data_IF_701607387462
#
_entry.id   IF_701607387462
#
_cell.length_a   1.000
_cell.length_b   1.000
_cell.length_c   1.000
_cell.angle_alpha   90.00
_cell.angle_beta   90.00
_cell.angle_gamma   90.00
#
_symmetry.space_group_name_H-M   'P 1'
#
loop_
_entity.id
_entity.type
_entity.pdbx_description
1 polymer ?
#
# COMPACT_ATOMS: atom_id res chain seq x y z
N UNK A 1 35.04 0.12 5.15
CA UNK A 1 35.78 0.56 6.28
C UNK A 1 34.65 0.52 7.34
N UNK A 2 35.45 -0.14 8.48
CA UNK A 2 34.48 -0.80 9.88
C UNK A 2 33.83 0.49 10.47
N UNK A 3 32.44 0.44 10.87
CA UNK A 3 32.58 1.68 12.27
C UNK A 3 31.46 0.34 13.02
N UNK A 4 31.72 -0.08 14.12
CA UNK A 4 30.63 0.08 15.20
C UNK A 4 29.70 1.29 15.96
N UNK A 5 28.63 1.38 15.98
CA UNK A 5 27.93 2.02 16.75
C UNK A 5 27.99 1.71 18.05
N UNK A 6 28.65 2.30 18.45
CA UNK A 6 29.62 2.45 19.98
C UNK A 6 28.53 3.34 20.76
N UNK A 7 27.41 3.22 21.35
CA UNK A 7 26.46 4.13 22.05
C UNK A 7 27.64 3.41 23.42
N UNK A 8 28.13 3.53 24.21
CA UNK A 8 28.82 2.85 25.69
C UNK A 8 29.52 2.27 25.65
N UNK A 9 30.85 2.65 26.19
CA UNK A 9 31.80 1.80 27.23
C UNK A 9 31.11 1.35 28.65
N UNK A 10 30.55 -0.11 28.25
CA UNK A 10 30.42 -1.13 29.69
C UNK A 10 30.33 -2.32 28.83
N UNK A 11 31.11 -3.21 29.60
CA UNK A 11 30.83 -4.62 29.27
C UNK A 11 29.77 -5.61 29.05
N UNK A 12 28.77 -5.37 29.22
CA UNK A 12 27.64 -5.94 28.55
C UNK A 12 27.39 -6.85 27.32
N UNK A 13 27.28 -7.68 27.17
CA UNK A 13 27.42 -8.47 25.77
C UNK A 13 27.17 -7.76 24.73
N UNK A 14 27.71 -8.25 23.69
CA UNK A 14 27.50 -7.13 22.36
C UNK A 14 26.30 -7.61 21.75
N UNK A 15 26.11 -7.01 20.42
CA UNK A 15 24.48 -7.15 20.02
C UNK A 15 24.21 -8.16 19.47
N UNK A 16 22.89 -8.99 19.57
CA UNK A 16 22.66 -10.26 19.19
C UNK A 16 21.50 -9.87 18.24
N UNK A 17 20.89 -10.92 17.35
CA UNK A 17 19.36 -10.70 16.67
C UNK A 17 18.33 -11.13 17.39
N UNK A 18 17.59 -11.10 17.11
CA UNK A 18 16.03 -10.81 18.18
C UNK A 18 15.38 -11.55 17.19
N UNK A 19 14.14 -12.25 17.39
CA UNK A 19 12.83 -12.80 16.65
C UNK A 19 11.66 -12.46 17.05
N UNK A 20 10.68 -11.85 16.77
CA UNK A 20 8.99 -11.87 17.07
C UNK A 20 8.57 -13.65 16.56
N UNK A 21 8.07 -13.96 17.89
CA UNK A 21 7.80 -15.46 17.91
C UNK A 21 5.83 -15.22 18.78
N UNK A 22 5.70 -15.88 17.33
CA UNK A 22 4.09 -15.52 18.33
C UNK A 22 3.38 -17.22 19.45
N UNK A 23 3.58 -16.50 20.53
CA UNK A 23 3.42 -17.54 21.44
C UNK A 23 1.71 -17.89 21.87
N UNK A 24 1.32 -17.05 21.18
CA UNK A 24 -0.59 -17.60 21.96
C UNK A 24 -0.80 -16.63 20.28
N UNK A 25 -2.31 -17.65 20.09
CA UNK A 25 -3.35 -16.62 18.92
C UNK A 25 -4.84 -16.89 19.73
N UNK A 26 -5.23 -15.61 19.72
CA UNK A 26 -6.81 -15.55 20.03
C UNK A 26 -7.75 -15.32 19.25
N UNK A 27 -8.45 -15.94 18.45
CA UNK A 27 -9.64 -15.05 17.52
C UNK A 27 -10.95 -14.19 18.25
N UNK A 28 -11.23 -13.20 17.90
CA UNK A 28 -12.03 -11.95 18.80
C UNK A 28 -13.17 -12.05 17.58
N UNK A 29 -14.32 -12.10 18.11
CA UNK A 29 -15.64 -12.26 17.17
C UNK A 29 -15.75 -10.63 17.10
N UNK A 30 -15.44 -10.03 16.19
CA UNK A 30 -16.18 -8.41 15.86
C UNK A 30 -17.36 -8.82 15.30
N UNK A 31 -18.28 -7.88 15.56
CA UNK A 31 -19.35 -7.59 14.51
C UNK A 31 -19.44 -7.04 13.36
N UNK A 32 -19.69 -7.10 12.13
CA UNK A 32 -19.32 -6.70 10.91
C UNK A 32 -20.26 -5.25 10.58
N UNK A 33 -20.61 -5.39 11.83
CA UNK A 33 -21.09 -3.45 12.16
C UNK A 33 -20.13 -2.76 12.51
N UNK A 34 -19.54 -3.50 13.60
CA UNK A 34 -18.54 -2.58 14.52
C UNK A 34 -17.11 -2.28 13.97
N UNK A 35 -16.94 -2.52 12.55
CA UNK A 35 -15.93 -2.75 11.69
C UNK A 35 -15.61 -1.06 11.20
N UNK A 36 -16.32 0.05 11.22
CA UNK A 36 -16.13 1.14 10.11
C UNK A 36 -15.29 1.29 8.91
N UNK A 37 -16.58 0.73 8.06
CA UNK A 37 -15.82 0.50 6.67
C UNK A 37 -14.58 1.19 6.47
N UNK A 38 -14.14 0.19 6.18
CA UNK A 38 -12.56 0.31 5.12
C UNK A 38 -11.67 -0.66 5.75
N UNK A 39 -11.72 -1.78 4.31
CA UNK A 39 -11.24 -2.87 4.33
C UNK A 39 -9.34 -2.10 3.87
N UNK A 40 -8.32 -3.02 4.22
CA UNK A 40 -7.11 -2.57 4.14
C UNK A 40 -5.95 -1.16 4.63
N UNK A 41 -5.50 -1.46 6.10
CA UNK A 41 -4.66 -1.27 6.58
C UNK A 41 -5.26 -0.49 8.10
N UNK A 42 -4.84 -1.27 9.16
CA UNK A 42 -5.54 -0.76 10.25
C UNK A 42 -6.42 -0.16 10.46
N UNK A 43 -7.30 -0.92 11.31
CA UNK A 43 -8.45 -0.22 12.26
C UNK A 43 -7.94 0.52 13.00
N UNK A 44 -8.20 2.01 13.53
CA UNK A 44 -7.58 2.87 14.65
C UNK A 44 -7.83 1.52 15.68
N UNK A 45 -7.55 1.26 16.05
CA UNK A 45 -7.18 0.21 17.33
C UNK A 45 -6.53 0.56 18.65
N UNK A 46 -6.63 1.00 19.53
CA UNK A 46 -5.86 1.11 20.71
C UNK A 46 -5.61 0.00 21.64
N UNK A 47 -4.72 -0.49 22.53
CA UNK A 47 -4.23 -1.96 23.06
C UNK A 47 -4.54 -1.17 24.70
N UNK A 48 -5.50 -1.58 25.64
CA UNK A 48 -5.45 -0.81 26.82
C UNK A 48 -5.29 -1.94 27.44
N UNK A 49 -4.57 -1.21 28.85
CA UNK A 49 -4.76 -2.40 30.61
C UNK A 49 -5.68 -1.46 31.02
N UNK A 50 -7.09 -2.17 31.38
CA UNK A 50 -8.43 -1.93 32.10
C UNK A 50 -8.52 -2.71 32.87
N UNK A 51 -8.12 -2.53 34.15
CA UNK A 51 -8.66 -3.33 35.64
C UNK A 51 -7.62 -4.59 35.18
N UNK A 52 -6.53 -4.59 34.50
CA UNK A 52 -5.42 -5.84 34.48
C UNK A 52 -5.79 -7.05 33.56
N UNK A 53 -6.87 -6.22 32.54
CA UNK A 53 -7.70 -7.18 31.50
C UNK A 53 -6.57 -5.84 30.12
N UNK A 54 -6.35 -7.03 29.13
CA UNK A 54 -6.20 -6.58 28.04
C UNK A 54 -7.16 -6.35 26.88
N UNK A 55 -7.35 -5.42 26.39
CA UNK A 55 -8.69 -5.02 25.83
C UNK A 55 -8.25 -3.76 24.44
N UNK A 56 -8.83 -5.15 23.81
CA UNK A 56 -8.84 -4.03 22.36
C UNK A 56 -10.28 -3.21 21.48
N UNK A 57 -9.38 -1.85 21.91
CA UNK A 57 -10.71 -1.42 21.66
C UNK A 57 -10.92 -0.90 19.90
N UNK A 58 -12.01 -0.66 19.00
CA UNK A 58 -12.28 -0.41 17.92
C UNK A 58 -12.80 0.82 17.39
N UNK A 59 -12.83 1.50 17.05
CA UNK A 59 -13.20 3.34 16.67
C UNK A 59 -14.36 3.03 15.60
N UNK A 60 -15.66 3.21 15.59
CA UNK A 60 -16.41 2.60 14.55
C UNK A 60 -17.83 3.55 14.68
N UNK A 61 -18.01 4.71 13.51
CA UNK A 61 -19.03 5.59 13.58
C UNK A 61 -18.88 6.71 14.84
N UNK A 62 -17.62 6.71 14.61
CA UNK A 62 -16.78 7.35 15.98
C UNK A 62 -17.56 6.96 17.33
N UNK A 63 -17.92 5.88 17.34
CA UNK A 63 -18.06 4.96 18.81
C UNK A 63 -17.10 4.09 19.23
N UNK A 64 -16.15 4.05 20.15
CA UNK A 64 -15.36 3.06 20.79
C UNK A 64 -16.04 2.07 21.07
N UNK A 65 -15.19 0.94 20.32
CA UNK A 65 -16.49 -0.98 21.12
C UNK A 65 -14.68 -1.21 21.63
N UNK A 66 -15.39 -1.96 22.60
CA UNK A 66 -14.36 -2.65 23.48
C UNK A 66 -14.51 -4.53 23.83
N UNK A 67 -13.20 -4.77 23.58
CA UNK A 67 -13.23 -6.77 23.38
C UNK A 67 -12.16 -6.75 24.00
N UNK A 68 -12.44 -7.95 24.91
CA UNK A 68 -11.46 -8.43 26.29
C UNK A 68 -10.68 -9.82 25.06
N UNK A 69 -9.22 -9.52 25.39
CA UNK A 69 -8.55 -10.25 24.16
C UNK A 69 -8.40 -11.52 24.87
N UNK A 70 -8.72 -11.69 26.54
CA UNK A 70 -8.57 -13.30 26.83
C UNK A 70 -9.70 -13.96 26.64
N UNK A 71 -11.36 -13.31 26.29
CA UNK A 71 -12.47 -13.97 25.78
C UNK A 71 -12.57 -14.25 24.55
N UNK A 72 -11.95 -13.12 24.14
CA UNK A 72 -12.80 -12.28 22.44
C UNK A 72 -13.50 -12.54 22.57
N UNK A 73 -14.42 -11.76 23.38
CA UNK A 73 -15.83 -10.90 23.57
C UNK A 73 -15.92 -9.24 24.08
N UNK A 74 -17.00 -8.93 23.19
CA UNK A 74 -17.02 -7.54 23.17
C UNK A 74 -17.84 -7.44 24.90
N UNK A 75 -17.33 -6.10 25.46
CA UNK A 75 -17.42 -6.44 26.76
C UNK A 75 -18.91 -5.18 26.92
N UNK A 76 -18.32 -3.91 26.12
CA UNK A 76 -19.48 -3.00 25.75
C UNK A 76 -19.47 -2.27 24.70
N UNK A 77 -21.10 -1.65 24.07
CA UNK A 77 -21.31 -1.29 23.25
C UNK A 77 -20.93 0.62 23.11
N UNK A 78 -21.26 1.18 24.27
CA UNK A 78 -20.84 2.32 24.35
C UNK A 78 -20.45 2.87 25.67
N UNK A 79 -19.13 3.95 25.58
CA UNK A 79 -19.12 4.51 27.22
C UNK A 79 -19.82 4.51 28.28
N UNK A 80 -19.08 4.18 29.36
CA UNK A 80 -18.16 4.70 30.75
C UNK A 80 -16.75 4.60 30.35
N UNK A 81 -15.73 5.65 30.30
CA UNK A 81 -14.45 5.87 29.74
C UNK A 81 -13.88 4.85 30.96
N UNK A 82 -13.46 3.98 30.43
CA UNK A 82 -12.51 2.59 31.50
C UNK A 82 -11.68 3.61 31.85
N UNK A 83 -11.32 3.91 33.34
CA UNK A 83 -9.76 4.67 33.27
C UNK A 83 -8.88 3.66 32.91
N UNK A 84 -8.47 3.69 31.76
CA UNK A 84 -6.81 3.21 30.99
C UNK A 84 -6.08 3.88 32.02
N UNK A 85 -5.39 3.28 32.58
CA UNK A 85 -3.67 3.89 33.14
C UNK A 85 -2.72 3.17 31.51
N UNK A 86 -2.27 3.93 30.43
CA UNK A 86 -1.32 3.64 30.17
C UNK A 86 -0.15 3.66 30.97
N UNK A 87 0.79 2.85 31.15
CA UNK A 87 2.17 2.85 31.92
C UNK A 87 3.24 2.90 30.59
N UNK A 88 2.99 4.08 29.95
CA UNK A 88 3.83 4.50 29.10
C UNK A 88 4.45 5.56 29.28
N UNK A 89 6.12 5.21 29.76
CA UNK A 89 7.34 6.33 29.51
C UNK A 89 7.52 6.48 28.15
N UNK A 90 6.75 6.88 27.44
CA UNK A 90 7.08 7.26 25.93
C UNK A 90 7.70 8.10 25.59
N UNK A 91 8.52 9.33 26.18
CA UNK A 91 9.36 10.04 25.48
C UNK A 91 10.89 9.62 25.74
N UNK A 92 11.51 8.96 25.68
CA UNK A 92 12.70 8.53 25.18
C UNK A 92 13.20 8.36 23.83
N UNK A 93 14.06 9.47 23.66
CA UNK A 93 14.51 9.44 22.11
C UNK A 93 15.97 9.00 22.13
N UNK A 94 16.12 7.68 21.11
CA UNK A 94 17.34 7.71 20.88
C UNK A 94 18.31 7.97 19.59
N UNK A 95 19.19 8.22 19.73
CA UNK A 95 20.18 8.59 18.52
C UNK A 95 20.98 7.43 18.17
N UNK A 96 20.60 7.15 16.69
CA UNK A 96 21.30 5.88 16.51
C UNK A 96 22.18 7.05 15.18
N UNK A 97 23.41 6.74 15.36
CA UNK A 97 24.22 7.08 14.40
C UNK A 97 24.41 6.49 12.87
N UNK A 98 23.59 6.79 12.27
CA UNK A 98 23.95 5.44 11.07
C UNK A 98 25.28 4.73 10.51
N UNK A 99 25.99 4.01 10.01
CA UNK A 99 26.82 3.60 9.47
C UNK A 99 26.79 3.16 8.12
N UNK A 100 26.60 4.32 7.24
CA UNK A 100 26.42 3.84 6.18
C UNK A 100 27.30 5.35 5.18
N UNK A 101 28.56 4.53 4.14
CA UNK A 101 29.04 5.99 3.99
C UNK A 101 28.71 5.80 2.47
N UNK A 102 27.20 5.69 2.37
CA UNK A 102 26.80 6.31 1.33
C UNK A 102 25.66 7.35 1.23
N UNK A 103 26.03 8.56 1.64
CA UNK A 103 24.86 9.95 2.14
C UNK A 103 24.05 9.73 0.92
N UNK A 104 24.17 9.19 -0.24
CA UNK A 104 22.67 9.31 -1.07
C UNK A 104 22.15 8.16 -0.92
N UNK A 105 21.95 6.96 -0.09
CA UNK A 105 21.01 6.12 -0.17
C UNK A 105 19.99 6.01 0.92
N UNK A 106 19.98 7.02 1.54
CA UNK A 106 19.25 7.32 2.85
C UNK A 106 18.46 8.51 2.74
N UNK A 107 18.97 9.70 2.01
CA UNK A 107 18.57 11.12 2.20
C UNK A 107 16.88 11.54 1.53
N UNK A 108 16.33 10.33 1.15
CA UNK A 108 14.89 10.79 0.90
C UNK A 108 13.88 10.30 1.40
N UNK A 109 14.39 9.55 2.97
CA UNK A 109 13.62 9.55 4.07
C UNK A 109 12.29 10.15 4.59
N UNK A 110 13.23 11.37 4.83
CA UNK A 110 12.58 12.84 5.75
C UNK A 110 12.43 12.61 7.16
N UNK A 111 12.86 13.63 8.05
CA UNK A 111 14.02 14.60 8.12
C UNK A 111 15.04 14.73 9.14
N UNK A 112 16.46 14.38 8.58
CA UNK A 112 17.50 14.01 9.41
C UNK A 112 18.36 15.85 9.53
N UNK A 113 18.85 15.86 10.70
CA UNK A 113 19.51 17.19 10.96
C UNK A 113 20.87 16.66 10.32
N UNK A 114 21.38 17.93 9.69
CA UNK A 114 22.68 17.78 9.62
C UNK A 114 24.20 16.91 9.53
N UNK A 115 23.70 15.84 10.68
CA UNK A 115 24.95 14.98 11.28
C UNK A 115 24.59 13.30 10.73
N UNK A 116 23.00 13.07 9.70
CA UNK A 116 22.62 11.46 9.35
C UNK A 116 22.18 10.73 10.93
N UNK A 117 21.59 11.49 12.01
CA UNK A 117 20.88 11.08 12.92
C UNK A 117 19.27 10.56 12.72
N UNK A 118 19.30 9.21 13.04
CA UNK A 118 17.67 8.73 13.08
C UNK A 118 17.32 8.95 14.52
N UNK A 119 16.03 9.63 14.77
CA UNK A 119 15.52 9.85 15.49
C UNK A 119 14.58 8.50 15.52
N UNK A 120 14.25 7.76 17.19
CA UNK A 120 13.61 6.65 16.74
C UNK A 120 12.71 6.76 18.07
N UNK A 121 11.12 6.97 18.03
CA UNK A 121 10.59 7.07 19.69
C UNK A 121 10.55 5.47 20.10
N UNK A 122 10.92 5.50 21.34
CA UNK A 122 10.62 3.87 21.95
C UNK A 122 9.98 3.63 22.87
N UNK A 123 9.02 2.55 23.03
CA UNK A 123 8.29 1.81 23.80
C UNK A 123 8.64 0.92 24.51
N UNK A 124 8.18 0.89 25.70
CA UNK A 124 9.01 0.17 26.75
C UNK A 124 8.30 -1.59 27.17
N UNK A 125 9.04 -2.31 26.79
CA UNK A 125 7.89 -3.38 26.87
C UNK A 125 8.23 -4.36 28.32
N UNK A 126 7.82 -3.95 29.21
CA UNK A 126 7.70 -4.56 30.83
C UNK A 126 7.52 -5.78 30.73
N UNK A 127 7.70 -6.99 29.59
CA UNK A 127 7.69 -8.31 29.98
C UNK A 127 9.05 -8.72 29.70
N UNK A 128 9.74 -8.19 28.26
CA UNK A 128 11.11 -8.12 28.47
C UNK A 128 12.11 -7.75 28.90
N UNK A 129 11.56 -6.68 29.59
CA UNK A 129 12.56 -5.65 30.42
C UNK A 129 13.30 -4.34 29.05
N UNK A 130 12.81 -4.06 28.12
CA UNK A 130 13.59 -3.85 27.01
C UNK A 130 12.73 -2.53 26.48
N UNK A 131 13.49 -1.49 25.86
CA UNK A 131 12.72 -0.31 24.61
C UNK A 131 12.37 -0.96 23.74
N UNK A 132 11.95 -0.68 22.95
CA UNK A 132 11.94 -1.13 21.16
C UNK A 132 11.30 0.22 21.15
N UNK A 133 11.66 0.14 19.10
CA UNK A 133 11.64 1.29 18.52
C UNK A 133 11.76 0.78 17.10
N UNK A 134 10.61 1.15 16.48
CA UNK A 134 10.53 0.80 14.71
C UNK A 134 11.34 1.79 14.03
N UNK A 135 11.67 1.54 13.11
CA UNK A 135 12.01 2.03 12.14
C UNK A 135 11.62 1.56 10.61
N UNK A 136 10.58 2.51 9.75
CA UNK A 136 10.17 2.25 8.47
C UNK A 136 11.11 2.54 7.29
N UNK A 137 10.84 1.94 6.18
CA UNK A 137 11.72 2.07 5.28
C UNK A 137 10.35 2.54 4.01
N UNK A 138 10.57 3.56 3.10
CA UNK A 138 10.18 4.05 2.30
C UNK A 138 9.64 3.29 1.05
N UNK A 139 8.39 3.18 0.90
CA UNK A 139 7.33 2.50 -0.07
C UNK A 139 8.36 2.56 -1.79
N UNK A 140 8.15 3.98 -1.69
CA UNK A 140 9.00 4.87 -3.07
C UNK A 140 10.24 4.60 -3.04
N UNK A 141 11.12 3.85 -2.44
CA UNK A 141 12.17 3.63 -2.78
C UNK A 141 12.57 2.07 -2.71
N UNK A 142 11.44 1.37 -2.20
CA UNK A 142 12.00 -0.11 -2.16
C UNK A 142 10.75 -1.11 -2.58
N UNK A 143 9.94 -0.39 -2.97
CA UNK A 143 9.04 -1.11 -3.93
C UNK A 143 7.81 -1.38 -2.72
N UNK A 144 8.20 -1.53 -1.59
CA UNK A 144 7.10 -2.39 -0.57
C UNK A 144 7.39 -1.47 0.55
N UNK A 145 6.46 -1.94 1.33
CA UNK A 145 6.71 -1.44 3.23
C UNK A 145 7.70 -2.02 3.76
N UNK A 146 8.99 -2.00 4.28
CA UNK A 146 9.90 -2.52 4.87
C UNK A 146 9.87 -2.22 6.51
N UNK A 147 10.40 -2.94 7.57
CA UNK A 147 10.60 -2.35 8.67
C UNK A 147 11.46 -3.11 9.47
N UNK A 148 12.38 -2.21 10.88
CA UNK A 148 13.56 -2.98 11.65
C UNK A 148 12.92 -2.37 12.63
N UNK A 149 12.53 -3.27 13.60
CA UNK A 149 12.92 -2.73 15.16
C UNK A 149 14.18 -3.23 15.58
N UNK A 150 14.54 -1.78 16.71
CA UNK A 150 15.36 -1.66 17.18
C UNK A 150 15.51 -2.01 18.35
N UNK A 151 16.24 -2.64 19.45
CA UNK A 151 16.14 -3.15 20.68
C UNK A 151 16.98 -2.61 21.71
N UNK A 152 16.74 -1.98 22.82
CA UNK A 152 17.78 -1.69 23.73
C UNK A 152 17.58 -1.85 25.46
N UNK A 153 18.31 -1.78 26.27
CA UNK A 153 17.77 -2.01 27.36
C UNK A 153 17.31 -0.99 28.42
N UNK A 154 17.16 -1.03 29.40
CA UNK A 154 16.63 -0.15 30.30
C UNK A 154 17.56 1.51 30.54
N UNK A 155 18.69 0.56 30.53
CA UNK A 155 19.85 2.50 30.39
C UNK A 155 20.13 2.67 28.74
N UNK A 156 19.21 2.71 28.58
CA UNK A 156 19.22 2.74 26.22
C UNK A 156 21.24 2.01 25.98
N UNK A 157 21.30 0.95 26.32
CA UNK A 157 22.33 0.32 25.54
C UNK A 157 22.07 -0.32 24.38
N UNK A 158 22.29 -0.41 23.09
CA UNK A 158 21.88 -1.00 22.43
C UNK A 158 21.84 -2.31 22.23
N UNK A 159 20.59 -2.78 22.51
CA UNK A 159 20.70 -5.02 22.24
C UNK A 159 20.64 -5.60 20.74
N UNK A 160 20.29 -5.11 19.69
CA UNK A 160 19.97 -5.90 18.70
C UNK A 160 18.91 -5.70 17.61
N UNK A 161 18.32 -6.34 16.33
CA UNK A 161 17.54 -5.50 15.36
C UNK A 161 16.76 -6.69 15.52
N UNK A 162 15.63 -6.51 14.68
CA UNK A 162 14.79 -7.40 14.01
C UNK A 162 14.40 -7.05 12.77
N UNK A 163 14.83 -7.53 11.47
CA UNK A 163 14.55 -7.40 10.00
C UNK A 163 12.89 -7.95 9.59
N UNK A 164 12.15 -7.38 9.40
CA UNK A 164 11.14 -7.76 8.29
C UNK A 164 10.29 -8.66 8.74
N UNK A 165 10.04 -9.19 10.26
CA UNK A 165 9.80 -10.07 11.10
C UNK A 165 8.41 -10.84 11.56
N UNK A 166 7.55 -9.50 10.92
CA UNK A 166 6.35 -9.46 11.63
C UNK A 166 6.22 -8.14 12.63
N UNK A 167 4.87 -7.15 12.61
CA UNK A 167 5.28 -5.79 13.13
C UNK A 167 4.52 -6.03 14.11
N UNK A 168 4.75 -5.79 15.89
CA UNK A 168 4.27 -5.44 16.33
C UNK A 168 2.95 -3.92 16.31
N UNK A 169 2.29 -4.29 15.81
CA UNK A 169 1.13 -3.26 15.94
C UNK A 169 0.37 -2.47 17.20
N UNK A 170 0.58 -3.46 17.99
CA UNK A 170 -0.10 -2.77 19.47
C UNK A 170 0.98 -3.23 20.58
N UNK A 171 0.63 -2.19 21.09
CA UNK A 171 1.17 -2.65 22.47
C UNK A 171 0.90 -1.53 23.73
N UNK A 172 0.66 -2.68 24.88
CA UNK A 172 0.20 -1.71 26.05
C UNK A 172 1.31 -1.70 26.86
N UNK A 173 2.87 -2.03 26.50
CA UNK A 173 3.40 -1.88 27.56
C UNK A 173 4.22 -3.68 28.29
N UNK A 174 2.98 -4.34 28.59
CA UNK A 174 2.67 -5.63 28.48
C UNK A 174 3.05 -6.67 27.44
N UNK A 175 2.13 -6.19 26.70
CA UNK A 175 2.00 -7.35 25.75
C UNK A 175 2.51 -6.43 24.42
N UNK A 176 2.59 -7.72 23.53
CA UNK A 176 3.18 -6.86 22.24
C UNK A 176 2.03 -7.78 21.62
N UNK A 177 1.40 -6.88 20.48
CA UNK A 177 0.30 -8.09 19.55
C UNK A 177 0.41 -7.67 18.01
N UNK A 178 0.19 -8.29 16.92
CA UNK A 178 -0.19 -8.14 15.96
C UNK A 178 -2.09 -8.97 15.51
N UNK A 179 -2.57 -7.87 15.02
CA UNK A 179 -3.64 -8.50 14.81
C UNK A 179 -4.11 -8.21 13.35
N UNK A 180 -4.48 -9.27 12.63
CA UNK A 180 -4.77 -10.06 11.34
C UNK A 180 -6.15 -10.21 10.83
N UNK A 181 -7.05 -9.63 10.31
CA UNK A 181 -7.99 -9.66 9.56
C UNK A 181 -8.15 -11.11 9.25
N UNK A 182 -9.03 -11.82 9.70
CA UNK A 182 -9.16 -13.36 8.90
C UNK A 182 -10.29 -13.29 7.78
N UNK A 183 -11.48 -12.46 8.42
CA UNK A 183 -12.70 -12.08 7.51
C UNK A 183 -13.76 -11.30 7.96
N UNK A 184 -14.92 -10.76 7.68
CA UNK A 184 -15.78 -9.96 8.15
C UNK A 184 -15.63 -10.02 9.51
N UNK A 185 -16.16 -10.62 10.29
CA UNK A 185 -16.53 -10.74 11.72
C UNK A 185 -15.23 -11.33 12.74
N UNK A 186 -14.12 -12.00 12.55
CA UNK A 186 -12.86 -12.30 12.93
C UNK A 186 -11.76 -11.76 12.81
N UNK A 187 -11.09 -11.42 13.67
CA UNK A 187 -9.60 -10.79 13.68
C UNK A 187 -9.11 -11.83 14.61
N UNK A 188 -7.47 -12.23 14.27
CA UNK A 188 -6.67 -12.91 14.56
C UNK A 188 -5.86 -12.09 15.66
N UNK A 189 -5.57 -12.28 16.50
CA UNK A 189 -4.52 -11.67 17.94
C UNK A 189 -3.30 -12.17 17.82
N UNK A 190 -2.43 -12.29 17.29
CA UNK A 190 -1.33 -12.89 17.36
C UNK A 190 -0.31 -11.99 18.74
N UNK A 191 -0.56 -12.84 19.51
CA UNK A 191 0.65 -12.68 20.74
C UNK A 191 2.23 -12.67 20.90
N UNK A 192 2.93 -11.75 20.83
CA UNK A 192 4.31 -11.29 20.50
C UNK A 192 5.23 -11.99 21.65
N UNK A 193 5.99 -12.44 21.54
CA UNK A 193 7.51 -12.38 22.47
C UNK A 193 8.72 -12.18 21.92
N UNK A 194 9.16 -11.19 22.30
CA UNK A 194 10.81 -11.13 22.00
C UNK A 194 11.97 -12.92 22.26
N UNK A 195 12.39 -12.87 20.86
CA UNK A 195 13.11 -14.21 21.64
C UNK A 195 14.20 -13.65 20.81
N UNK A 196 15.83 -14.26 21.44
CA UNK A 196 17.50 -13.88 21.46
C UNK A 196 17.27 -15.24 20.33
N UNK A 197 17.86 -14.56 19.43
CA UNK A 197 18.79 -15.88 18.53
C UNK A 197 19.94 -16.55 19.03
N UNK A 198 20.19 -17.36 17.97
CA UNK A 198 22.26 -18.12 17.94
C UNK A 198 22.99 -17.23 16.81
N UNK A 199 22.43 -16.50 15.86
CA UNK A 199 22.66 -15.94 14.39
C UNK A 199 23.97 -15.08 15.21
N UNK A 200 24.61 -15.10 14.08
CA UNK A 200 25.89 -14.14 14.38
C UNK A 200 25.65 -13.15 13.86
N UNK A 201 25.22 -11.93 14.66
CA UNK A 201 24.75 -10.63 14.55
C UNK A 201 25.33 -9.54 13.21
N UNK A 202 27.14 -9.38 13.12
CA UNK A 202 27.35 -9.17 12.13
C UNK A 202 26.88 -9.39 11.00
N UNK A 203 26.81 -11.10 10.69
CA UNK A 203 26.50 -11.62 9.34
C UNK A 203 24.72 -11.47 8.88
N UNK A 204 24.16 -11.15 9.83
CA UNK A 204 22.66 -11.05 10.11
C UNK A 204 22.67 -9.60 9.20
N UNK A 205 22.96 -8.43 9.61
CA UNK A 205 23.08 -7.14 9.40
C UNK A 205 23.85 -7.23 8.23
N UNK A 206 24.45 -7.55 7.80
CA UNK A 206 24.93 -7.78 6.37
C UNK A 206 24.26 -8.39 5.26
N UNK A 207 23.40 -9.30 5.66
CA UNK A 207 22.57 -9.54 4.67
C UNK A 207 21.31 -8.84 4.61
N UNK A 208 20.97 -8.07 6.03
CA UNK A 208 19.72 -7.55 5.85
C UNK A 208 20.28 -6.38 4.77
N UNK A 209 21.41 -5.51 4.66
CA UNK A 209 21.99 -4.59 4.52
C UNK A 209 21.38 -4.94 2.73
N UNK A 210 22.31 -6.27 2.02
CA UNK A 210 22.08 -6.51 1.23
C UNK A 210 20.92 -7.09 0.20
N UNK A 211 19.56 -7.61 1.34
CA UNK A 211 18.72 -7.91 0.73
C UNK A 211 17.82 -6.17 0.37
N UNK A 212 18.18 -4.87 1.16
CA UNK A 212 17.54 -3.49 0.68
C UNK A 212 17.89 -3.10 0.22
N UNK A 213 19.46 -3.17 -0.24
CA UNK A 213 20.08 -3.16 -1.87
C UNK A 213 19.16 -3.75 -3.17
N UNK A 214 19.02 -5.32 -3.05
CA UNK A 214 18.74 -5.43 -3.95
C UNK A 214 16.94 -4.81 -4.43
N UNK A 215 16.69 -5.33 -3.08
CA UNK A 215 15.20 -4.69 -3.60
C UNK A 215 15.10 -3.21 -3.92
N UNK A 216 16.14 -2.33 -3.42
CA UNK A 216 15.83 -1.19 -4.48
C UNK A 216 16.27 -1.25 -6.04
N UNK A 217 17.29 -1.93 -5.94
CA UNK A 217 17.52 -2.02 -7.81
C UNK A 217 16.47 -2.80 -8.30
N UNK A 218 15.94 -3.69 -7.62
CA UNK A 218 14.77 -4.67 -8.52
C UNK A 218 13.73 -3.38 -8.36
N UNK A 219 13.19 -2.35 -7.77
CA UNK A 219 12.42 -1.47 -7.88
C UNK A 219 12.65 -0.28 -8.86
N UNK A 220 14.04 0.01 -9.06
CA UNK A 220 14.08 1.34 -9.96
C UNK A 220 14.52 0.08 -11.03
N UNK A 221 14.82 -0.87 -11.43
CA UNK A 221 14.23 -1.86 -12.94
C UNK A 221 12.95 -1.73 -13.12
N UNK A 222 12.16 -1.78 -11.70
CA UNK A 222 11.09 -1.89 -11.88
C UNK A 222 10.23 -0.49 -12.33
N UNK A 223 10.75 0.64 -11.87
CA UNK A 223 10.15 1.98 -12.47
C UNK A 223 10.85 2.51 -13.77
N UNK A 224 11.93 1.65 -13.96
CA UNK A 224 12.27 1.98 -15.94
C UNK A 224 11.43 1.41 -16.41
N UNK A 225 11.46 -0.09 -16.01
CA UNK A 225 10.38 -0.49 -17.32
C UNK A 225 8.89 -0.04 -17.37
N UNK A 226 8.56 -0.07 -16.48
CA UNK A 226 7.09 0.91 -16.55
C UNK A 226 6.80 2.75 -16.31
N UNK A 227 7.80 2.75 -16.46
CA UNK A 227 7.47 4.62 -16.51
C UNK A 227 6.98 4.84 -17.59
N UNK A 228 5.76 5.51 -17.38
CA UNK A 228 4.30 5.87 -18.36
C UNK A 228 4.95 7.35 -19.02
N UNK A 229 6.14 8.26 -18.70
CA UNK A 229 6.77 9.21 -19.51
C UNK A 229 7.33 8.46 -20.48
N UNK A 230 8.38 7.67 -20.60
CA UNK A 230 8.72 7.18 -21.63
C UNK A 230 8.40 6.10 -22.48
N UNK A 231 6.78 5.61 -22.11
CA UNK A 231 5.82 4.48 -22.50
C UNK A 231 5.39 5.23 -24.25
N UNK A 232 5.59 4.74 -25.13
CA UNK A 232 5.01 5.88 -26.07
C UNK A 232 3.04 5.81 -26.61
N UNK A 233 3.20 4.75 -25.90
CA UNK A 233 1.30 4.65 -25.72
C UNK A 233 0.87 6.26 -24.80
N UNK A 234 1.58 5.71 -23.94
CA UNK A 234 1.13 7.28 -22.90
C UNK A 234 1.59 8.72 -23.66
N UNK A 235 2.77 8.78 -24.19
CA UNK A 235 2.81 9.89 -25.20
C UNK A 235 2.06 10.25 -25.84
N UNK A 236 1.23 9.17 -26.65
CA UNK A 236 0.37 9.08 -27.09
C UNK A 236 -0.71 10.46 -26.55
N UNK A 237 -1.40 9.82 -25.36
CA UNK A 237 -2.64 10.24 -25.11
C UNK A 237 -1.91 11.78 -24.25
N UNK A 238 -0.53 11.96 -24.05
CA UNK A 238 -0.03 13.05 -23.43
C UNK A 238 -0.04 14.48 -24.48
N UNK A 239 0.28 13.91 -25.86
CA UNK A 239 0.39 14.96 -26.83
C UNK A 239 -1.08 15.68 -26.91
N UNK A 240 -1.98 14.74 -27.08
CA UNK A 240 -3.27 15.54 -27.56
C UNK A 240 -4.45 15.58 -26.40
N UNK A 241 -3.88 15.46 -25.29
CA UNK A 241 -4.28 15.95 -23.70
C UNK A 241 -3.77 16.60 -22.95
N UNK A 242 -4.15 17.63 -22.11
CA UNK A 242 -3.29 18.21 -20.83
C UNK A 242 -3.65 17.86 -19.28
N UNK A 243 -2.86 17.22 -18.69
CA UNK A 243 -3.70 16.33 -17.80
C UNK A 243 -2.79 16.84 -16.45
N UNK A 244 -3.73 16.55 -15.03
CA UNK A 244 -3.25 17.18 -13.94
C UNK A 244 -4.31 16.01 -13.06
N UNK A 245 -3.97 14.82 -13.19
CA UNK A 245 -4.43 13.90 -12.51
C UNK A 245 -3.34 12.94 -12.17
N UNK A 246 -3.00 12.35 -11.21
CA UNK A 246 -2.12 11.63 -10.20
C UNK A 246 -1.96 10.18 -11.05
N UNK A 247 -3.52 9.76 -11.26
CA UNK A 247 -4.28 8.58 -11.83
C UNK A 247 -5.42 8.27 -12.50
N UNK A 248 -4.93 7.60 -14.19
CA UNK A 248 -5.45 7.65 -15.27
C UNK A 248 -5.58 6.23 -15.75
N UNK A 249 -6.91 5.82 -16.86
CA UNK A 249 -6.84 4.44 -17.25
C UNK A 249 -6.58 4.77 -18.94
N UNK A 250 -5.98 3.82 -19.83
CA UNK A 250 -5.93 3.90 -20.72
C UNK A 250 -6.46 2.42 -21.32
N UNK A 251 -7.88 2.86 -22.32
CA UNK A 251 -8.15 1.81 -22.89
C UNK A 251 -7.88 1.40 -24.55
N UNK A 252 -7.46 0.59 -25.10
CA UNK A 252 -7.05 0.49 -26.95
C UNK A 252 -7.85 -0.49 -27.34
N UNK A 253 -8.74 0.05 -28.62
CA UNK A 253 -9.34 -0.60 -29.45
C UNK A 253 -8.49 -0.83 -30.50
N UNK A 254 -8.18 -1.56 -31.33
CA UNK A 254 -7.93 -1.87 -32.76
C UNK A 254 -9.11 -2.20 -33.94
N UNK A 255 -8.62 -1.33 -34.81
CA UNK A 255 -9.59 -0.77 -35.89
C UNK A 255 -9.34 -2.46 -36.54
N UNK A 256 -10.40 -2.81 -37.02
CA UNK A 256 -10.57 -4.34 -37.51
C UNK A 256 -12.20 -4.82 -38.51
N UNK A 257 -11.51 -5.80 -39.44
CA UNK A 257 -13.09 -5.64 -40.18
C UNK A 257 -14.47 -6.25 -39.68
N UNK A 258 -13.70 -7.08 -38.32
CA UNK A 258 -14.93 -7.71 -37.74
C UNK A 258 -14.45 -7.70 -36.68
N UNK A 259 -16.01 -7.20 -35.55
CA UNK A 259 -15.53 -6.60 -34.17
C UNK A 259 -15.92 -8.18 -33.52
N UNK A 260 -14.98 -8.65 -32.72
CA UNK A 260 -15.33 -9.56 -31.69
C UNK A 260 -16.21 -9.77 -30.82
N UNK A 261 -16.83 -10.38 -30.01
CA UNK A 261 -17.83 -10.33 -29.07
C UNK A 261 -17.72 -9.31 -27.86
N UNK A 262 -15.96 -9.94 -27.48
CA UNK A 262 -15.61 -9.03 -26.32
C UNK A 262 -15.21 -7.51 -26.52
N UNK A 263 -14.72 -7.19 -27.82
CA UNK A 263 -14.70 -5.54 -28.09
C UNK A 263 -16.36 -5.07 -28.41
N UNK A 264 -16.80 -5.61 -28.95
CA UNK A 264 -18.49 -5.17 -28.83
C UNK A 264 -19.36 -4.69 -27.48
N UNK A 265 -19.07 -6.01 -26.45
CA UNK A 265 -19.33 -5.96 -25.20
C UNK A 265 -18.46 -4.51 -24.48
N UNK A 266 -17.55 -4.13 -24.58
CA UNK A 266 -16.17 -3.38 -24.36
C UNK A 266 -17.45 -2.14 -24.85
N UNK A 267 -17.16 -1.62 -26.26
CA UNK A 267 -18.33 -0.73 -26.78
C UNK A 267 -19.26 -0.44 -26.35
N UNK A 268 -19.92 -1.09 -26.50
CA UNK A 268 -21.79 -1.44 -25.43
C UNK A 268 -21.29 -0.53 -24.24
N UNK A 269 -20.30 -1.17 -22.96
CA UNK A 269 -19.96 -0.63 -22.12
C UNK A 269 -20.08 0.67 -21.60
N UNK A 270 -18.85 0.64 -22.78
CA UNK A 270 -18.12 2.70 -23.12
C UNK A 270 -19.26 4.02 -23.24
N UNK A 271 -20.41 3.24 -24.19
CA UNK A 271 -21.29 3.90 -24.92
C UNK A 271 -22.58 3.84 -23.53
N UNK A 272 -22.82 2.91 -23.24
CA UNK A 272 -23.61 3.01 -22.01
C UNK A 272 -23.26 3.57 -20.80
N UNK A 273 -21.94 3.44 -20.56
CA UNK A 273 -21.13 4.55 -19.45
C UNK A 273 -20.30 5.75 -19.62
N UNK A 274 -21.41 6.56 -20.99
CA UNK A 274 -20.25 7.92 -21.71
C UNK A 274 -19.83 8.90 -20.96
N UNK A 275 -21.10 9.02 -19.97
CA UNK A 275 -20.95 9.93 -18.45
C UNK A 275 -19.77 9.84 -18.00
N UNK A 276 -19.60 8.38 -16.99
CA UNK A 276 -18.43 8.70 -16.40
C UNK A 276 -17.47 8.21 -17.20
N UNK A 277 -17.58 7.67 -18.40
CA UNK A 277 -16.53 7.69 -19.43
C UNK A 277 -15.71 9.39 -19.65
N UNK A 278 -16.39 10.30 -20.49
CA UNK A 278 -16.10 11.70 -20.22
C UNK A 278 -15.94 12.22 -19.15
N UNK A 279 -16.44 12.38 -17.80
CA UNK A 279 -15.99 13.05 -17.10
C UNK A 279 -14.52 12.09 -16.19
N UNK A 280 -14.55 11.09 -16.00
CA UNK A 280 -13.83 10.30 -15.83
C UNK A 280 -12.15 10.22 -16.34
N UNK A 281 -11.09 10.12 -15.94
CA UNK A 281 -10.02 10.10 -16.27
C UNK A 281 -9.21 9.06 -17.32
N UNK A 282 -10.41 8.26 -18.23
CA UNK A 282 -10.53 7.49 -18.81
C UNK A 282 -9.98 7.94 -20.67
N UNK A 283 -9.10 7.55 -21.15
CA UNK A 283 -8.85 7.85 -22.41
C UNK A 283 -9.02 6.17 -23.40
N UNK A 284 -9.28 6.82 -24.24
CA UNK A 284 -9.72 5.50 -25.67
C UNK A 284 -8.60 5.91 -26.59
N UNK A 285 -7.85 5.15 -26.69
CA UNK A 285 -7.00 5.25 -27.84
C UNK A 285 -7.62 4.42 -29.26
N UNK A 286 -7.59 4.50 -30.47
CA UNK A 286 -8.21 3.92 -31.70
C UNK A 286 -7.13 3.79 -32.41
N UNK A 287 -6.50 2.66 -32.37
CA UNK A 287 -5.17 2.03 -33.60
C UNK A 287 -5.93 1.73 -34.58
N UNK A 288 -5.24 2.23 -35.64
CA UNK A 288 -5.78 2.28 -36.95
C UNK A 288 -4.70 2.31 -37.80
N UNK A 289 -5.05 2.09 -39.51
CA UNK A 289 -3.57 2.34 -40.20
C UNK A 289 -3.54 3.50 -41.06
N UNK A 290 -4.42 4.77 -40.66
CA UNK A 290 -4.40 6.22 -40.70
C UNK A 290 -6.02 6.58 -40.32
N UNK A 291 -5.93 8.05 -40.53
CA UNK A 291 -6.31 8.79 -39.72
C UNK A 291 -8.09 8.49 -40.01
N UNK A 292 -8.42 8.21 -41.64
CA UNK A 292 -9.41 7.73 -41.96
C UNK A 292 -10.40 6.79 -41.85
N UNK A 293 -8.87 6.03 -41.28
CA UNK A 293 -10.10 4.51 -40.84
C UNK A 293 -10.26 4.42 -39.33
N UNK A 294 -9.48 5.48 -38.47
CA UNK A 294 -10.26 5.26 -37.52
C UNK A 294 -11.08 6.49 -37.11
N UNK A 295 -11.88 7.33 -37.97
CA UNK A 295 -12.65 8.32 -37.52
C UNK A 295 -13.45 7.61 -38.17
N UNK A 296 -13.98 6.66 -39.25
CA UNK A 296 -14.07 5.18 -39.73
C UNK A 296 -15.33 4.83 -38.81
N UNK A 297 -14.06 4.15 -37.53
CA UNK A 297 -14.27 3.22 -37.40
C UNK A 297 -15.30 3.20 -35.71
N UNK A 298 -14.74 4.80 -35.21
CA UNK A 298 -15.28 5.89 -34.50
C UNK A 298 -16.99 5.59 -34.68
N UNK A 299 -17.54 6.33 -35.78
CA UNK A 299 -18.61 6.82 -35.82
C UNK A 299 -19.29 5.18 -36.46
N UNK A 300 -19.00 4.42 -37.15
CA UNK A 300 -19.01 2.97 -37.13
C UNK A 300 -20.12 2.64 -36.00
N UNK A 301 -19.11 2.41 -34.76
CA UNK A 301 -19.62 2.06 -33.69
C UNK A 301 -19.99 3.17 -32.53
N UNK A 302 -20.30 4.25 -32.45
CA UNK A 302 -21.27 5.07 -32.00
C UNK A 302 -20.17 5.51 -30.62
N UNK A 303 -18.42 5.47 -30.89
CA UNK A 303 -17.60 6.08 -30.37
C UNK A 303 -17.84 7.80 -30.43
N UNK A 304 -19.02 8.12 -30.95
CA UNK A 304 -18.14 9.56 -31.06
C UNK A 304 -19.19 10.36 -30.39
N UNK A 305 -19.75 10.16 -29.17
CA UNK A 305 -19.94 10.17 -27.99
C UNK A 305 -19.05 10.06 -26.75
N UNK A 306 -17.31 9.50 -27.14
CA UNK A 306 -16.66 9.87 -26.38
C UNK A 306 -15.39 10.94 -26.27
N UNK A 307 -15.93 12.00 -25.65
CA UNK A 307 -14.71 13.46 -25.53
C UNK A 307 -13.47 12.83 -25.71
N UNK A 308 -12.56 11.80 -24.65
CA UNK A 308 -11.19 11.81 -24.93
C UNK A 308 -10.27 10.68 -25.53
N UNK A 309 -11.09 10.73 -26.87
CA UNK A 309 -10.40 9.93 -27.99
C UNK A 309 -9.42 10.32 -28.25
N UNK A 310 -8.22 9.20 -28.45
CA UNK A 310 -6.88 9.63 -29.48
C UNK A 310 -6.57 8.23 -30.26
N UNK A 311 -5.82 9.06 -31.36
CA UNK A 311 -5.82 8.54 -32.69
C UNK A 311 -4.22 7.93 -32.97
N UNK A 312 -4.06 6.70 -32.99
CA UNK A 312 -3.13 5.78 -32.89
C UNK A 312 -2.53 5.31 -34.20
N UNK A 313 -2.58 6.44 -34.97
CA UNK A 313 -2.54 5.85 -36.83
C UNK A 313 -1.22 5.62 -37.15
N UNK A 314 -0.16 5.37 -36.30
CA UNK A 314 1.59 5.35 -36.19
C UNK A 314 1.42 3.35 -35.87
N UNK A 315 0.54 2.86 -35.65
CA UNK A 315 0.29 1.31 -34.86
C UNK A 315 1.21 1.40 -33.71
N UNK A 316 1.51 2.40 -32.78
CA UNK A 316 2.12 2.81 -31.47
C UNK A 316 2.17 1.80 -30.63
N UNK A 317 0.87 1.42 -30.48
CA UNK A 317 -0.09 0.93 -29.85
C UNK A 317 -0.37 -0.65 -29.91
N UNK A 318 0.34 -1.03 -31.26
CA UNK A 318 0.43 -2.75 -31.19
C UNK A 318 2.01 -3.07 -30.71
N UNK A 319 1.42 -3.71 -29.90
CA UNK A 319 2.37 -4.72 -29.52
C UNK A 319 2.60 -6.39 -29.53
N UNK A 320 3.76 -6.85 -29.53
CA UNK A 320 4.52 -8.25 -29.83
C UNK A 320 3.45 -9.00 -29.66
N UNK A 321 2.71 -9.76 -30.37
CA UNK A 321 2.18 -11.05 -30.95
C UNK A 321 0.74 -10.92 -31.66
N UNK A 322 0.74 -9.53 -32.14
CA UNK A 322 -0.67 -9.56 -33.17
C UNK A 322 -1.72 -9.87 -33.09
N UNK A 323 -2.16 -9.78 -31.54
CA UNK A 323 -3.85 -10.09 -31.50
C UNK A 323 -4.09 -8.43 -31.26
N UNK A 324 -5.30 -8.76 -31.94
CA UNK A 324 -6.06 -7.22 -32.20
C UNK A 324 -7.11 -7.01 -30.91
N UNK A 325 -6.95 -7.55 -29.78
CA UNK A 325 -7.49 -7.81 -28.57
C UNK A 325 -7.42 -6.56 -28.18
N UNK A 326 -8.46 -6.16 -26.93
CA UNK A 326 -8.86 -4.83 -26.79
C UNK A 326 -7.28 -4.50 -25.21
N UNK A 327 -6.41 -3.61 -25.06
CA UNK A 327 -5.31 -3.28 -24.70
C UNK A 327 -6.18 -2.57 -23.24
N UNK A 328 -5.98 -2.44 -22.30
CA UNK A 328 -5.98 -2.13 -20.90
C UNK A 328 -4.76 -1.01 -19.82
N UNK A 329 -4.39 -0.23 -19.86
CA UNK A 329 -3.14 0.22 -18.93
C UNK A 329 -3.93 1.48 -17.58
N UNK A 330 -3.43 0.80 -16.57
CA UNK A 330 -3.49 1.80 -15.58
C UNK A 330 -2.03 2.81 -15.06
N UNK A 331 -2.22 3.91 -15.09
CA UNK A 331 -1.16 5.18 -14.78
C UNK A 331 -1.31 5.31 -13.39
N UNK A 332 -0.10 5.31 -12.45
CA UNK A 332 -0.04 6.22 -11.17
C UNK A 332 0.68 6.58 -10.98
N UNK A 333 0.68 8.24 -10.15
CA UNK A 333 1.53 8.81 -10.26
C UNK A 333 3.42 8.29 -10.80
N UNK A 334 2.75 8.43 -11.65
CA UNK A 334 3.65 8.07 -13.49
C UNK A 334 4.18 6.58 -13.53
N UNK A 335 4.05 5.88 -12.87
CA UNK A 335 3.96 4.57 -13.37
C UNK A 335 2.65 4.00 -14.28
N UNK A 336 3.53 2.88 -14.47
CA UNK A 336 2.55 1.84 -15.36
C UNK A 336 2.65 1.04 -14.51
N UNK A 337 1.12 1.11 -13.33
CA UNK A 337 0.79 -0.28 -12.45
C UNK A 337 -0.11 -1.36 -12.90
N UNK A 338 -0.27 -1.13 -14.08
CA UNK A 338 -0.61 -2.40 -15.33
C UNK A 338 -0.95 -2.43 -16.59
N UNK A 339 -0.48 -3.14 -17.60
CA UNK A 339 -0.69 -3.25 -18.41
C UNK A 339 -0.83 -4.79 -19.07
N UNK A 340 -2.22 -4.68 -19.79
CA UNK A 340 -2.69 -6.17 -19.94
C UNK A 340 -3.82 -6.01 -21.06
N UNK A 341 -3.04 -6.90 -22.21
CA UNK A 341 -4.15 -7.23 -23.46
C UNK A 341 -5.02 -8.13 -22.98
N UNK A 342 -6.53 -8.22 -22.94
CA UNK A 342 -7.60 -9.11 -22.66
C UNK A 342 -8.10 -10.17 -23.77
N UNK A 343 -7.89 -10.99 -24.08
CA UNK A 343 -8.86 -11.93 -24.50
C UNK A 343 -10.56 -12.04 -24.61
N UNK A 344 -10.82 -11.89 -25.67
CA UNK A 344 -12.54 -12.10 -25.72
C UNK A 344 -13.41 -12.39 -24.45
N UNK A 345 -12.63 -13.59 -23.78
CA UNK A 345 -13.86 -14.02 -22.82
C UNK A 345 -13.24 -13.49 -21.43
N UNK A 346 -12.12 -12.51 -20.81
CA UNK A 346 -11.80 -12.03 -20.14
C UNK A 346 -12.01 -10.37 -20.17
N UNK A 347 -12.53 -10.22 -21.32
CA UNK A 347 -12.93 -8.54 -21.43
C UNK A 347 -13.78 -8.16 -20.87
N UNK A 348 -15.09 -9.08 -20.44
CA UNK A 348 -16.47 -8.76 -19.44
C UNK A 348 -15.85 -9.30 -17.92
N UNK A 349 -15.05 -10.43 -18.21
CA UNK A 349 -15.19 -10.73 -16.59
C UNK A 349 -14.35 -10.25 -15.99
N UNK A 350 -13.35 -9.38 -16.71
CA UNK A 350 -11.91 -9.07 -15.67
C UNK A 350 -11.92 -7.09 -16.27
N UNK A 351 -11.90 -7.08 -17.32
CA UNK A 351 -11.23 -6.04 -17.99
C UNK A 351 -12.29 -4.35 -18.04
N UNK A 352 -13.68 -4.61 -17.94
CA UNK A 352 -14.53 -4.29 -18.07
C UNK A 352 -14.93 -3.51 -16.35
N UNK A 353 -14.68 -4.75 -15.75
CA UNK A 353 -15.14 -4.54 -14.09
C UNK A 353 -13.58 -3.58 -13.67
N UNK A 354 -12.91 -3.70 -13.91
CA UNK A 354 -11.68 -3.02 -13.31
C UNK A 354 -11.84 -1.67 -14.06
N UNK A 355 -12.16 -1.15 -15.63
CA UNK A 355 -12.16 -0.01 -16.35
C UNK A 355 -12.94 0.92 -15.44
N UNK A 356 -14.10 0.15 -14.91
CA UNK A 356 -15.41 1.06 -14.09
C UNK A 356 -15.19 0.99 -12.20
N UNK A 357 -14.02 0.16 -12.03
CA UNK A 357 -13.90 0.48 -10.37
C UNK A 357 -13.73 -1.11 -9.31
N UNK A 358 -14.50 -2.33 -10.43
CA UNK A 358 -14.54 -3.05 -9.46
C UNK A 358 -13.30 -3.88 -9.50
N UNK A 359 -12.43 -4.42 -8.17
CA UNK A 359 -11.06 -4.98 -8.00
C UNK A 359 -9.91 -3.75 -8.30
N UNK A 360 -10.08 -2.78 -8.25
CA UNK A 360 -8.92 -1.40 -8.12
C UNK A 360 -8.75 0.08 -7.37
N UNK A 361 -9.90 -0.08 -6.11
CA UNK A 361 -10.16 0.72 -4.81
C UNK A 361 -10.51 1.66 -5.68
N UNK A 362 -11.18 1.70 -6.49
CA UNK A 362 -11.67 3.28 -7.38
C UNK A 362 -12.71 2.99 -7.91
N UNK A 363 -14.14 3.47 -7.59
CA UNK A 363 -14.95 3.24 -8.16
C UNK A 363 -15.94 4.60 -9.03
N UNK A 364 -16.53 4.81 -9.87
CA UNK A 364 -16.81 5.96 -10.68
C UNK A 364 -18.63 5.65 -10.12
N UNK A 365 -19.67 6.36 -10.28
CA UNK A 365 -20.60 6.74 -10.41
C UNK A 365 -20.96 8.00 -10.28
N UNK A 366 -22.46 8.79 -11.15
CA UNK A 366 -23.16 9.62 -11.38
C UNK A 366 -24.27 9.95 -10.05
N UNK A 367 -23.89 11.35 -9.41
CA UNK A 367 -24.76 11.65 -8.47
C UNK A 367 -25.04 13.32 -8.87
N UNK A 368 -26.53 13.35 -8.84
CA UNK A 368 -26.78 14.51 -9.47
C UNK A 368 -26.23 15.64 -10.30
N UNK A 369 -25.34 14.52 -11.58
CA UNK A 369 -25.16 15.37 -12.82
C UNK A 369 -23.10 14.96 -12.45
N UNK A 370 -23.05 15.15 -11.51
CA UNK A 370 -21.36 15.33 -11.44
C UNK A 370 -20.70 13.75 -10.55
N UNK A 371 -19.45 13.41 -11.32
CA UNK A 371 -18.72 12.49 -11.15
C UNK A 371 -18.24 12.21 -9.57
N UNK A 372 -18.73 11.11 -9.24
CA UNK A 372 -18.31 10.50 -7.70
C UNK A 372 -17.24 9.81 -7.60
N UNK A 373 -16.43 10.14 -7.33
CA UNK A 373 -14.93 9.08 -7.05
C UNK A 373 -14.98 8.35 -5.84
N UNK A 374 -14.98 7.48 -5.30
CA UNK A 374 -14.37 6.66 -4.39
C UNK A 374 -13.26 5.64 -4.65
N UNK A 375 -12.41 6.43 -3.92
CA UNK A 375 -10.82 5.73 -3.62
C UNK A 375 -11.09 5.15 -1.99
N UNK A 376 -10.63 3.96 -1.74
CA UNK A 376 -10.36 3.36 -0.48
C UNK A 376 -9.63 4.26 0.23
N UNK A 377 -9.16 4.99 0.20
CA UNK A 377 -8.64 6.45 0.36
C UNK A 377 -9.05 7.84 0.33
N UNK A 378 -10.65 8.31 0.65
CA UNK A 378 -10.95 9.20 0.63
C UNK A 378 -11.96 9.39 -0.60
N UNK A 379 -12.99 10.02 -0.54
CA UNK A 379 -14.03 10.61 -1.27
C UNK A 379 -13.35 11.88 -1.71
N UNK A 380 -12.85 12.39 -2.72
CA UNK A 380 -12.71 13.65 -3.27
C UNK A 380 -13.34 14.02 -3.80
N UNK A 381 -14.35 15.17 -3.97
CA UNK A 381 -15.44 15.91 -4.82
C UNK A 381 -14.12 16.29 -5.93
N UNK A 382 -14.50 16.04 -7.41
CA UNK A 382 -13.93 17.02 -8.44
C UNK A 382 -14.49 18.33 -8.32
N UNK A 383 -14.54 19.35 -8.13
CA UNK A 383 -15.36 20.74 -8.29
C UNK A 383 -14.60 20.97 -9.98
N UNK A 384 -15.72 21.51 -10.73
CA UNK A 384 -15.08 21.81 -12.20
C UNK A 384 -13.93 23.12 -11.97
#
# INVERSE_FOLDING_TARGET
MSALVSCNRNTKSGPAVYELEVYKTQEVLVNAEDRGGRYGRTLPADLLDADGKDVLVFLVNDKEQYYDLETGKKISDVGEPVEATMPLDTNKTFKLQLASGNEKLWTEINPYNENNEVQVSLEYDMTNDVYWGGISYDFQYYGETLHTLVLTDKDLNYLGEIYNAVWPWFSNGRILVNIEPVNDSIVKVNYLKLTKTDRNYKQYIDSCRADLEKKHKDWEEYKEKNNAETNPVIGLVKTQNKFDCWQYKVVTLYCKDEISDGDKMLIDSLIGKKEIVNLAPIYLVISAENEEAAASYVKKNGLDCIDKIVFDTEGIAKTDAGQDNPRFMLVEESLITKDTIYSTDDVAKKMIPRLFGEGLGTWYWIYDGELVVSALAGAYYIDD
#
